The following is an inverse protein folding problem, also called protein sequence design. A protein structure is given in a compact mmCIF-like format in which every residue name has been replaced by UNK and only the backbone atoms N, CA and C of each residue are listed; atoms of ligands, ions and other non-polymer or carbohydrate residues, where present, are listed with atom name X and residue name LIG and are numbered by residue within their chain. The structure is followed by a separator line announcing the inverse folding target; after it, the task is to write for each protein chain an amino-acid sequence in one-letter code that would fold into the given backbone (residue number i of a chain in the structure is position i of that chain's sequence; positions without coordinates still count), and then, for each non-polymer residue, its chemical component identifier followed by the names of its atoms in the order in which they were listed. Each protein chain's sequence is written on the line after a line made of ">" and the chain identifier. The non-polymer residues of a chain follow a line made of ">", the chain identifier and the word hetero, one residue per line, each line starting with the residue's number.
data_IF_845040791031
#
_entry.id   IF_845040791031
#
_cell.length_a   1.000
_cell.length_b   1.000
_cell.length_c   1.000
_cell.angle_alpha   90.00
_cell.angle_beta   90.00
_cell.angle_gamma   90.00
#
_symmetry.space_group_name_H-M   'P 1'
#
loop_
_entity.id
_entity.type
_entity.pdbx_description
1 polymer ?
#
# COMPACT_ATOMS: atom_id res chain seq x y z
N UNK A 1 -30.78 19.33 23.47
CA UNK A 1 -29.10 18.35 22.99
C UNK A 1 -29.71 17.11 23.80
N UNK A 2 -29.47 15.76 22.94
CA UNK A 2 -29.63 14.67 23.54
C UNK A 2 -28.40 13.99 22.71
N UNK A 3 -28.14 13.26 24.29
CA UNK A 3 -26.89 12.89 24.63
C UNK A 3 -27.08 11.37 23.73
N UNK A 4 -26.38 11.09 22.28
CA UNK A 4 -25.51 10.12 22.08
C UNK A 4 -25.68 8.41 23.07
N UNK A 5 -26.73 8.11 22.87
CA UNK A 5 -26.62 6.93 23.60
C UNK A 5 -25.24 5.78 23.32
N UNK A 6 -24.31 5.53 23.41
CA UNK A 6 -22.81 4.60 23.27
C UNK A 6 -23.65 3.43 24.34
N UNK A 7 -24.46 2.62 23.83
CA UNK A 7 -24.50 1.43 24.74
C UNK A 7 -23.81 0.04 23.57
N UNK A 8 -22.22 0.02 24.13
CA UNK A 8 -21.63 -0.97 23.28
C UNK A 8 -20.71 -1.68 23.68
N UNK A 9 -20.21 -1.81 25.02
CA UNK A 9 -19.32 -1.44 26.13
C UNK A 9 -18.30 -2.81 25.22
N UNK A 10 -16.82 -2.60 24.73
CA UNK A 10 -16.12 -3.15 24.22
C UNK A 10 -15.23 -3.76 25.74
N UNK A 11 -15.62 -5.10 26.03
CA UNK A 11 -14.85 -5.07 27.19
C UNK A 11 -13.25 -6.00 26.53
N UNK A 12 -12.49 -4.90 27.68
CA UNK A 12 -11.10 -5.15 27.34
C UNK A 12 -11.01 -6.63 27.95
N UNK A 13 -10.04 -7.35 26.94
CA UNK A 13 -8.86 -8.69 27.25
C UNK A 13 -9.34 -9.31 25.88
N UNK A 14 -10.34 -9.52 25.07
CA UNK A 14 -10.32 -10.37 24.11
C UNK A 14 -8.60 -10.92 23.34
N UNK A 15 -7.64 -11.93 23.99
CA UNK A 15 -6.44 -12.34 22.88
C UNK A 15 -6.82 -13.20 22.15
N UNK A 16 -7.06 -12.57 21.20
CA UNK A 16 -6.77 -13.08 19.23
C UNK A 16 -5.96 -13.60 19.46
N UNK A 17 -6.84 -15.18 19.32
CA UNK A 17 -5.59 -16.89 18.89
C UNK A 17 -5.10 -16.51 17.90
N UNK A 18 -4.21 -16.98 17.40
CA UNK A 18 -2.36 -17.13 16.31
C UNK A 18 -3.70 -17.52 15.14
N UNK A 19 -4.31 -18.26 15.19
CA UNK A 19 -5.30 -18.23 14.21
C UNK A 19 -6.48 -17.30 13.41
N UNK A 20 -6.74 -16.83 14.47
CA UNK A 20 -7.73 -15.52 14.15
C UNK A 20 -6.73 -14.61 13.80
N UNK A 21 -5.64 -14.52 14.66
CA UNK A 21 -4.37 -13.61 13.90
C UNK A 21 -3.99 -13.37 12.44
N UNK A 22 -4.17 -14.75 11.75
CA UNK A 22 -3.33 -14.98 10.12
C UNK A 22 -4.69 -15.07 9.55
N UNK A 23 -6.18 -15.01 10.03
CA UNK A 23 -7.12 -15.01 9.02
C UNK A 23 -7.32 -13.57 9.03
N UNK A 24 -7.52 -12.48 10.63
CA UNK A 24 -7.36 -10.93 10.59
C UNK A 24 -6.10 -10.44 9.67
N UNK A 25 -4.56 -10.89 9.57
CA UNK A 25 -3.79 -10.69 8.43
C UNK A 25 -4.58 -10.97 6.98
N UNK A 26 -4.70 -11.97 6.46
CA UNK A 26 -5.31 -12.38 5.68
C UNK A 26 -6.20 -11.62 4.91
N UNK A 27 -7.61 -10.89 5.83
CA UNK A 27 -8.98 -10.66 5.28
C UNK A 27 -8.45 -8.82 5.15
N UNK A 28 -7.25 -8.52 6.37
CA UNK A 28 -6.47 -7.16 6.19
C UNK A 28 -5.72 -6.90 4.74
N UNK A 29 -5.12 -8.33 4.29
CA UNK A 29 -4.50 -8.19 3.31
C UNK A 29 -5.51 -8.35 2.14
N UNK A 30 -6.06 -8.84 2.06
CA UNK A 30 -7.31 -8.86 0.75
C UNK A 30 -8.09 -7.54 0.64
N UNK A 31 -8.34 -7.18 1.84
CA UNK A 31 -9.31 -6.22 1.53
C UNK A 31 -8.54 -4.44 1.33
N UNK A 32 -6.85 -4.67 2.17
CA UNK A 32 -6.26 -3.21 1.82
C UNK A 32 -5.85 -3.70 0.47
N UNK A 33 -5.70 -4.11 -0.18
CA UNK A 33 -5.17 -3.98 -1.53
C UNK A 33 -6.32 -3.34 -2.36
N UNK A 34 -7.69 -3.16 -1.67
CA UNK A 34 -8.83 -2.70 -2.52
C UNK A 34 -9.36 -0.95 -1.54
N UNK A 35 -8.88 -0.77 -0.65
CA UNK A 35 -8.96 0.47 0.41
C UNK A 35 -8.11 1.24 -0.69
N UNK A 36 -8.92 2.36 -0.30
CA UNK A 36 -8.22 3.06 -1.43
C UNK A 36 -7.73 4.56 -0.52
N UNK A 37 -6.41 4.94 -1.14
CA UNK A 37 -4.97 5.48 -0.48
C UNK A 37 -5.85 7.13 -0.41
N UNK A 38 -4.97 7.21 0.61
CA UNK A 38 -5.67 8.87 0.70
C UNK A 38 -5.23 10.13 -0.63
N UNK A 39 -3.37 9.24 -0.71
CA UNK A 39 -2.74 10.00 -1.73
C UNK A 39 -2.91 10.49 -3.06
N UNK A 40 -3.70 9.53 -3.70
CA UNK A 40 -4.03 9.54 -5.18
C UNK A 40 -5.04 10.17 -5.62
N UNK A 41 -5.04 11.62 -6.10
CA UNK A 41 -5.93 12.37 -6.61
C UNK A 41 -7.31 11.45 -7.40
N UNK A 42 -7.16 10.40 -8.40
CA UNK A 42 -7.55 9.82 -9.15
C UNK A 42 -8.82 8.42 -8.38
N UNK A 43 -8.26 8.38 -7.28
CA UNK A 43 -8.93 7.71 -6.22
C UNK A 43 -9.56 8.53 -4.92
N UNK A 44 -9.09 9.81 -4.97
CA UNK A 44 -9.67 10.17 -3.46
C UNK A 44 -11.43 10.02 -3.14
N UNK A 45 -11.82 10.21 -4.61
CA UNK A 45 -13.79 10.42 -4.36
C UNK A 45 -14.22 8.67 -3.61
N UNK A 46 -13.44 7.67 -4.43
CA UNK A 46 -13.55 6.68 -3.58
C UNK A 46 -13.35 6.05 -2.09
N UNK A 47 -12.01 6.95 -1.52
CA UNK A 47 -11.45 6.74 -0.42
C UNK A 47 -12.36 7.45 0.44
N UNK A 48 -13.14 8.32 -0.13
CA UNK A 48 -14.29 9.29 1.02
C UNK A 48 -15.53 8.79 0.86
N UNK A 49 -15.76 7.65 -0.46
CA UNK A 49 -17.29 7.12 -0.08
C UNK A 49 -16.53 5.69 1.37
N UNK A 50 -15.78 5.13 0.75
CA UNK A 50 -15.24 4.01 1.49
C UNK A 50 -15.37 4.47 3.05
N UNK A 51 -14.44 5.65 3.53
CA UNK A 51 -14.63 6.04 4.83
C UNK A 51 -15.97 6.46 5.28
N UNK A 52 -16.53 7.25 4.56
CA UNK A 52 -18.21 7.30 5.17
C UNK A 52 -18.51 6.08 5.25
N UNK A 53 -18.77 4.54 4.73
CA UNK A 53 -19.36 4.05 4.67
C UNK A 53 -19.03 3.13 6.11
N UNK A 54 -17.64 3.05 6.11
CA UNK A 54 -17.29 2.54 7.18
C UNK A 54 -17.07 2.87 8.39
N UNK A 55 -17.50 4.13 8.52
CA UNK A 55 -17.33 4.80 9.92
C UNK A 55 -18.35 5.65 10.34
N UNK A 56 -18.83 6.34 9.56
CA UNK A 56 -20.50 6.88 9.53
C UNK A 56 -21.92 6.00 9.79
N UNK A 57 -22.29 5.80 10.70
CA UNK A 57 -23.42 4.85 11.10
C UNK A 57 -24.98 5.06 10.17
N UNK A 58 -24.80 4.20 8.84
CA UNK A 58 -26.03 4.69 8.34
C UNK A 58 -27.05 3.41 8.43
N UNK A 59 -28.15 3.80 7.97
CA UNK A 59 -28.92 2.58 7.95
C UNK A 59 -29.84 2.93 6.30
N UNK A 60 -29.63 3.89 5.73
CA UNK A 60 -30.20 4.21 4.22
C UNK A 60 -29.14 4.93 3.37
N UNK A 61 -28.89 4.67 2.23
CA UNK A 61 -28.04 5.43 1.45
C UNK A 61 -28.19 6.99 1.50
N UNK A 62 -29.45 7.78 1.79
CA UNK A 62 -29.32 8.79 1.72
C UNK A 62 -28.54 9.46 3.18
N UNK A 63 -28.62 8.53 4.45
CA UNK A 63 -27.86 8.89 5.52
C UNK A 63 -26.10 9.39 5.13
N UNK A 64 -25.91 8.67 4.80
CA UNK A 64 -24.42 8.92 4.06
C UNK A 64 -23.62 10.02 3.77
N UNK A 65 -25.61 10.79 2.37
CA UNK A 65 -24.80 12.36 1.92
C UNK A 65 -25.94 12.96 1.34
N UNK A 66 -26.44 14.28 2.17
CA UNK A 66 -27.11 14.76 1.43
C UNK A 66 -27.32 14.90 -0.14
N UNK A 67 -28.46 15.20 -0.91
CA UNK A 67 -28.69 15.29 -2.16
C UNK A 67 -28.33 16.51 -2.69
N UNK A 68 -27.41 16.50 -3.26
CA UNK A 68 -26.10 17.35 -4.25
C UNK A 68 -25.19 17.83 -3.64
N UNK A 69 -25.11 16.90 -2.74
CA UNK A 69 -23.80 17.46 -1.91
C UNK A 69 -22.03 16.62 -2.52
N UNK A 70 -21.06 17.04 -2.40
CA UNK A 70 -20.22 16.16 -2.97
C UNK A 70 -19.76 15.34 -2.03
N UNK A 71 -18.64 14.65 -2.55
CA UNK A 71 -18.25 13.46 -1.53
C UNK A 71 -17.32 14.29 -0.44
N UNK A 72 -16.20 14.72 -0.38
CA UNK A 72 -15.40 15.81 -0.18
C UNK A 72 -15.48 15.96 0.87
N UNK A 73 -16.99 17.58 0.86
CA UNK A 73 -17.49 17.93 1.39
C UNK A 73 -17.97 17.41 2.45
N UNK A 74 -18.84 16.10 1.94
CA UNK A 74 -19.50 15.53 3.47
C UNK A 74 -18.31 14.74 4.30
N UNK A 75 -17.68 14.05 3.50
CA UNK A 75 -16.67 13.42 4.61
C UNK A 75 -15.24 14.34 5.49
N UNK A 76 -15.47 16.14 4.83
CA UNK A 76 -15.04 17.07 5.82
C UNK A 76 -15.51 17.20 6.87
N UNK A 77 -16.99 17.15 6.69
CA UNK A 77 -18.18 17.34 7.67
C UNK A 77 -17.97 16.33 8.34
N UNK A 78 -18.03 15.09 7.51
CA UNK A 78 -17.58 13.99 8.98
C UNK A 78 -16.63 14.05 10.12
N UNK A 79 -15.54 13.86 9.48
CA UNK A 79 -13.59 14.00 9.84
C UNK A 79 -13.53 15.16 10.94
N UNK A 80 -14.53 16.67 10.71
CA UNK A 80 -14.62 17.57 11.56
C UNK A 80 -15.75 17.19 13.00
N UNK A 81 -16.97 16.37 12.67
CA UNK A 81 -17.64 16.35 13.41
C UNK A 81 -17.39 14.67 14.13
N UNK A 82 -16.81 14.00 13.79
CA UNK A 82 -16.24 12.97 14.41
C UNK A 82 -14.60 13.12 14.91
N UNK A 83 -14.03 13.85 15.34
CA UNK A 83 -13.06 14.38 15.95
C UNK A 83 -12.83 14.25 17.38
N UNK A 84 -14.09 13.81 17.07
CA UNK A 84 -14.23 13.24 19.26
C UNK A 84 -14.09 12.09 19.43
N UNK A 85 -14.05 10.80 18.27
CA UNK A 85 -13.24 9.83 17.82
C UNK A 85 -11.72 9.55 17.74
N UNK A 86 -10.85 9.58 19.01
CA UNK A 86 -9.87 9.10 18.27
C UNK A 86 -9.17 7.92 17.95
N UNK A 87 -10.22 6.99 18.40
CA UNK A 87 -10.24 5.47 17.63
C UNK A 87 -10.60 5.21 16.37
N UNK A 88 -11.32 6.20 15.49
CA UNK A 88 -11.89 6.15 14.40
C UNK A 88 -10.70 6.71 13.26
N UNK A 89 -10.36 8.45 14.08
CA UNK A 89 -8.67 8.32 13.26
C UNK A 89 -7.75 7.64 13.57
N UNK A 90 -6.70 7.13 14.05
CA UNK A 90 -6.22 5.93 14.43
C UNK A 90 -6.05 5.12 13.28
N UNK A 91 -7.80 4.44 13.21
CA UNK A 91 -7.90 3.45 12.44
C UNK A 91 -7.71 3.65 10.84
N UNK A 92 -8.47 5.06 10.37
CA UNK A 92 -7.81 5.36 9.26
C UNK A 92 -6.32 5.79 8.63
N UNK A 93 -5.73 6.35 9.72
CA UNK A 93 -3.93 6.63 9.71
C UNK A 93 -3.25 5.41 9.33
N UNK A 94 -3.37 4.02 10.48
CA UNK A 94 -3.55 2.84 10.34
C UNK A 94 -3.62 1.81 8.84
N UNK A 95 -4.50 2.38 8.04
CA UNK A 95 -5.13 1.83 6.79
C UNK A 95 -4.07 2.74 5.88
N UNK A 96 -3.91 3.55 5.84
CA UNK A 96 -3.23 4.86 5.13
C UNK A 96 -1.02 4.21 5.51
N UNK A 97 -0.97 3.72 6.52
CA UNK A 97 0.31 3.42 6.81
C UNK A 97 0.72 1.93 6.38
N UNK A 98 -0.27 1.20 6.56
CA UNK A 98 -0.70 -0.59 5.30
C UNK A 98 -0.15 -0.35 4.02
N UNK A 99 -0.76 0.79 3.34
CA UNK A 99 -0.02 1.25 1.96
C UNK A 99 1.66 1.54 2.17
N UNK A 100 1.32 2.67 2.67
CA UNK A 100 3.31 3.35 2.66
C UNK A 100 4.44 2.19 3.03
N UNK A 101 3.63 1.56 4.60
CA UNK A 101 4.72 0.07 4.25
C UNK A 101 4.80 -0.67 3.49
N UNK A 102 3.32 -1.09 2.54
CA UNK A 102 3.54 -1.81 1.05
C UNK A 102 4.44 -1.24 -0.15
N UNK A 103 4.08 0.04 0.00
CA UNK A 103 5.53 0.45 -1.57
C UNK A 103 6.66 0.55 -1.06
N UNK A 104 7.02 1.07 0.55
CA UNK A 104 8.52 0.83 1.05
C UNK A 104 9.29 -0.34 0.72
N UNK A 105 8.03 -1.56 0.71
CA UNK A 105 8.62 -3.04 0.88
C UNK A 105 8.57 -3.59 -0.37
N UNK A 106 7.89 -2.54 -1.62
CA UNK A 106 7.72 -3.23 -3.43
C UNK A 106 8.80 -2.72 -3.80
N UNK A 107 8.85 -1.17 -3.35
CA UNK A 107 10.25 -0.20 -3.86
C UNK A 107 11.88 -0.93 -3.29
N UNK A 108 11.77 -1.27 -2.78
CA UNK A 108 13.00 -1.98 -1.65
C UNK A 108 13.02 -3.52 -2.80
N UNK A 109 12.10 -4.16 -3.03
CA UNK A 109 12.78 -5.12 -3.80
C UNK A 109 12.86 -5.12 -5.19
N UNK A 110 12.09 -3.90 -5.83
CA UNK A 110 12.21 -3.11 -7.44
C UNK A 110 13.95 -3.05 -7.41
N UNK A 111 14.69 -1.74 -6.54
CA UNK A 111 15.69 -1.51 -6.74
C UNK A 111 17.22 -2.74 -6.73
N UNK A 112 15.94 -3.81 -5.58
CA UNK A 112 17.15 -4.80 -5.68
C UNK A 112 17.41 -5.54 -6.87
N UNK A 113 16.48 -5.82 -7.53
CA UNK A 113 15.70 -6.57 -8.50
C UNK A 113 16.82 -6.47 -10.03
N UNK A 114 16.05 -4.93 -10.19
CA UNK A 114 17.34 -3.25 -10.63
C UNK A 114 18.96 -3.59 -10.67
N UNK A 115 19.67 -3.23 -9.38
CA UNK A 115 20.75 -3.44 -9.40
C UNK A 115 21.28 -4.79 -9.41
N UNK A 116 20.20 -5.74 -9.12
CA UNK A 116 21.67 -7.05 -9.46
C UNK A 116 21.63 -7.47 -11.44
N UNK A 117 20.09 -6.81 -11.95
CA UNK A 117 20.31 -6.93 -13.26
C UNK A 117 21.53 -6.09 -13.65
N UNK A 118 21.42 -4.79 -13.48
CA UNK A 118 22.96 -4.10 -13.78
C UNK A 118 24.03 -4.56 -13.98
N UNK A 119 24.47 -5.38 -12.66
CA UNK A 119 25.27 -6.29 -12.34
C UNK A 119 26.06 -7.52 -13.41
N UNK A 120 24.50 -7.73 -13.68
CA UNK A 120 24.59 -8.94 -14.70
C UNK A 120 25.06 -8.38 -15.79
N UNK A 121 24.54 -7.19 -16.14
CA UNK A 121 25.11 -6.73 -17.90
C UNK A 121 26.47 -6.00 -17.75
N UNK A 122 26.51 -5.72 -16.10
CA UNK A 122 28.22 -4.84 -16.57
C UNK A 122 28.97 -6.35 -16.32
N UNK A 123 28.66 -7.48 -16.05
CA UNK A 123 29.67 -8.35 -16.01
C UNK A 123 29.56 -9.28 -17.31
N UNK A 124 28.26 -9.14 -18.18
CA UNK A 124 28.69 -9.56 -19.44
C UNK A 124 29.44 -8.85 -20.44
N UNK A 125 29.35 -7.26 -20.23
CA UNK A 125 30.57 -6.34 -20.87
C UNK A 125 31.36 -6.85 -20.79
N UNK A 126 32.31 -6.94 -19.40
CA UNK A 126 33.48 -7.26 -19.10
C UNK A 126 33.52 -8.58 -19.42
N UNK A 127 33.18 -9.42 -19.90
CA UNK A 127 33.95 -10.73 -20.31
C UNK A 127 33.91 -10.49 -22.38
N UNK A 128 32.78 -10.01 -22.46
CA UNK A 128 33.01 -9.66 -23.80
C UNK A 128 34.39 -8.97 -24.28
N UNK A 129 34.69 -7.95 -23.31
CA UNK A 129 36.14 -6.62 -24.07
C UNK A 129 36.82 -7.34 -23.21
N UNK A 130 37.07 -8.75 -22.76
CA UNK A 130 37.93 -9.34 -22.33
C UNK A 130 38.42 -10.44 -23.33
N UNK A 131 37.45 -11.16 -24.20
CA UNK A 131 37.66 -12.16 -25.15
C UNK A 131 38.21 -11.27 -26.45
N UNK A 132 37.68 -10.34 -26.61
CA UNK A 132 37.87 -9.49 -27.97
C UNK A 132 39.88 -9.06 -27.78
N UNK A 133 40.24 -9.24 -26.84
CA UNK A 133 41.84 -8.98 -26.07
C UNK A 133 42.45 -10.28 -26.37
N UNK A 134 42.21 -11.17 -26.90
CA UNK A 134 42.81 -12.54 -26.92
C UNK A 134 42.41 -13.07 -27.97
N UNK A 135 42.46 -12.45 -29.43
CA UNK A 135 42.71 -13.12 -30.62
C UNK A 135 44.19 -12.83 -30.81
N UNK A 136 44.81 -13.87 -30.16
CA UNK A 136 46.48 -14.48 -31.19
C UNK A 136 46.17 -15.26 -32.39
N UNK A 137 45.82 -14.23 -33.39
CA UNK A 137 46.31 -15.23 -34.48
C UNK A 137 47.56 -15.00 -34.58
N UNK A 138 48.45 -15.81 -33.92
CA UNK A 138 50.08 -16.19 -33.95
C UNK A 138 49.99 -16.84 -35.18
N UNK A 139 50.23 -16.19 -36.03
CA UNK A 139 50.88 -16.42 -37.70
C UNK A 139 52.65 -17.79 -37.52
N UNK A 140 52.34 -18.90 -38.20
CA UNK A 140 53.46 -19.46 -38.33
C UNK A 140 54.23 -18.74 -39.49
N UNK A 141 55.66 -18.83 -38.63
CA UNK A 141 56.69 -18.48 -39.09
C UNK A 141 57.30 -19.93 -39.69
N UNK A 142 57.01 -20.26 -40.87
CA UNK A 142 57.42 -20.76 -42.06
C UNK A 142 58.73 -20.71 -42.23
N UNK A 143 59.79 -21.38 -41.67
CA UNK A 143 61.34 -20.97 -41.87
C UNK A 143 61.75 -22.20 -42.46
N UNK A 144 61.76 -21.72 -44.08
CA UNK A 144 62.54 -22.72 -45.44
C UNK A 144 63.43 -22.75 -45.31
N UNK A 145 64.28 -24.17 -45.03
CA UNK A 145 66.15 -24.32 -45.19
C UNK A 145 66.01 -25.31 -45.22
#
# INVERSE_FOLDING_TARGET
>A
MHPCSVRGAFVEGDYISPERQKDLKNVILQYSQRISRRDKSEIYLRYFRLMLIFFKPWRRASDLRNKGQPWVETFEQFSSTCSTSESVRNKMENMQMIHECRDSRDDHFTQRRYLARQAQKDARRAKRGHAESADDFGGEDVTEE
#
